data_IF_145573567198
#
_entry.id   IF_145573567198
#
_cell.length_a   1.000
_cell.length_b   1.000
_cell.length_c   1.000
_cell.angle_alpha   90.00
_cell.angle_beta   90.00
_cell.angle_gamma   90.00
#
_symmetry.space_group_name_H-M   'P 1'
#
loop_
_entity.id
_entity.type
_entity.pdbx_description
1 polymer ?
#
# COMPACT_ATOMS: atom_id res chain seq x y z
N UNK A 1 12.30 -0.60 -8.98
CA UNK A 1 12.11 -1.85 -7.99
C UNK A 1 11.38 -1.71 -6.67
N UNK A 2 11.52 -2.33 -5.41
CA UNK A 2 10.52 -2.21 -4.08
C UNK A 2 11.18 -1.25 -3.43
N UNK A 3 10.62 -0.96 -2.17
CA UNK A 3 11.07 0.02 -1.35
C UNK A 3 10.74 -0.10 -0.07
N UNK A 4 11.74 -0.61 1.37
CA UNK A 4 11.41 -0.90 2.38
C UNK A 4 11.29 0.41 2.95
N UNK A 5 10.79 0.61 4.05
CA UNK A 5 10.78 1.92 5.02
C UNK A 5 11.12 1.33 6.23
N UNK A 6 12.27 1.35 7.29
CA UNK A 6 11.96 0.85 8.46
C UNK A 6 11.56 2.29 9.42
N UNK A 7 10.71 2.60 9.79
CA UNK A 7 10.07 3.74 10.80
C UNK A 7 8.81 3.86 9.87
N UNK A 8 8.57 5.07 9.85
CA UNK A 8 7.36 6.05 10.02
C UNK A 8 7.70 6.98 8.54
N UNK A 9 6.46 7.12 8.09
CA UNK A 9 6.29 7.97 6.31
C UNK A 9 5.70 9.34 6.98
N UNK A 10 5.87 10.17 7.44
CA UNK A 10 5.19 11.38 8.17
C UNK A 10 4.64 12.51 6.98
N UNK A 11 3.14 12.90 7.30
CA UNK A 11 2.64 14.01 6.66
C UNK A 11 3.94 15.00 6.16
N UNK A 12 3.84 15.18 4.10
CA UNK A 12 4.37 15.67 4.06
C UNK A 12 5.94 15.05 3.17
N UNK A 13 5.99 13.57 3.41
CA UNK A 13 6.69 12.55 3.20
C UNK A 13 6.35 12.26 1.33
N UNK A 14 7.13 11.76 0.44
CA UNK A 14 6.58 11.38 -0.44
C UNK A 14 7.54 9.73 -0.88
N UNK A 15 6.66 9.06 -0.67
CA UNK A 15 7.65 7.56 -1.52
C UNK A 15 7.13 6.96 -3.01
N UNK A 16 8.18 6.95 -3.81
CA UNK A 16 7.80 6.26 -5.32
C UNK A 16 8.37 5.20 -6.02
N UNK A 17 7.96 3.90 -6.03
CA UNK A 17 8.41 2.77 -6.17
C UNK A 17 7.84 2.15 -7.43
N UNK A 18 8.56 1.46 -8.43
CA UNK A 18 7.82 1.08 -9.89
C UNK A 18 7.82 -0.61 -9.33
N UNK A 19 8.11 -1.22 -7.69
CA UNK A 19 7.32 -2.45 -7.49
C UNK A 19 6.56 -2.19 -5.87
N UNK A 20 6.59 -2.98 -4.85
CA UNK A 20 6.01 -2.64 -3.42
C UNK A 20 6.40 -1.72 -2.66
N UNK A 21 5.70 -0.87 -1.97
CA UNK A 21 6.16 -0.46 -0.94
C UNK A 21 6.04 -0.91 0.44
N UNK A 22 6.78 -0.94 0.95
CA UNK A 22 6.76 -1.64 2.64
C UNK A 22 7.00 -0.88 4.10
N UNK A 23 6.29 -0.29 4.39
CA UNK A 23 6.73 0.71 5.39
C UNK A 23 6.60 -0.23 7.09
N UNK A 24 7.54 -0.23 7.60
CA UNK A 24 8.03 -0.83 9.08
C UNK A 24 7.55 0.02 10.16
N UNK A 25 6.42 0.81 10.01
CA UNK A 25 5.63 1.70 10.37
C UNK A 25 4.50 2.57 10.01
N UNK A 26 4.35 4.33 10.84
CA UNK A 26 2.90 4.52 10.46
C UNK A 26 3.00 4.93 8.98
N UNK A 27 2.26 5.04 8.17
CA UNK A 27 2.24 5.52 7.38
C UNK A 27 0.93 6.59 6.35
N UNK A 28 1.43 7.90 6.74
CA UNK A 28 1.05 9.29 7.27
C UNK A 28 1.50 10.24 6.07
N UNK A 29 2.14 9.78 4.93
CA UNK A 29 2.57 10.60 3.69
C UNK A 29 1.71 10.10 2.50
N UNK A 30 2.73 10.49 1.46
CA UNK A 30 1.78 9.95 0.10
C UNK A 30 2.95 8.55 -0.35
N UNK A 31 2.26 8.04 -1.10
CA UNK A 31 2.75 6.74 -1.31
C UNK A 31 2.65 5.92 -3.21
N UNK A 32 3.06 5.69 -4.00
CA UNK A 32 2.77 5.62 -5.64
C UNK A 32 3.94 4.39 -5.51
N UNK A 33 3.58 3.16 -5.48
CA UNK A 33 3.81 1.74 -5.79
C UNK A 33 3.40 0.87 -7.32
N UNK A 34 4.06 0.24 -7.76
CA UNK A 34 3.68 -0.11 -9.14
C UNK A 34 3.59 1.11 -10.08
N UNK A 35 4.45 2.03 -9.89
CA UNK A 35 4.74 3.45 -10.65
C UNK A 35 5.52 2.98 -12.65
N UNK A 36 5.81 2.23 -12.79
CA UNK A 36 6.10 1.43 -13.95
C UNK A 36 5.03 1.05 -14.27
N UNK A 37 3.83 1.08 -14.37
CA UNK A 37 3.01 0.19 -14.56
C UNK A 37 2.43 -1.46 -14.05
N UNK A 38 2.77 -1.46 -12.84
CA UNK A 38 2.67 -2.80 -12.13
C UNK A 38 1.34 -2.58 -11.30
N UNK A 39 0.20 -3.20 -11.37
CA UNK A 39 -1.10 -3.31 -11.00
C UNK A 39 -1.27 -4.00 -9.71
N UNK A 40 -0.50 -5.21 -9.81
CA UNK A 40 0.07 -6.24 -8.59
C UNK A 40 0.70 -5.55 -7.31
N UNK A 41 1.50 -4.65 -7.67
CA UNK A 41 2.41 -3.90 -6.40
C UNK A 41 1.41 -3.51 -5.17
N UNK A 42 1.62 -4.13 -4.32
CA UNK A 42 1.43 -3.19 -3.10
C UNK A 42 2.15 -2.33 -2.15
N UNK A 43 0.91 -1.26 -1.48
CA UNK A 43 1.53 -0.67 -0.16
C UNK A 43 0.95 -1.88 1.01
N UNK A 44 2.28 -1.91 2.22
CA UNK A 44 1.90 -2.55 3.27
C UNK A 44 2.71 -1.69 4.44
N UNK A 45 1.79 -1.45 5.37
CA UNK A 45 2.03 -0.91 6.82
C UNK A 45 1.47 -1.11 7.63
N UNK A 46 2.27 -0.85 9.14
CA UNK A 46 2.02 -1.57 10.54
C UNK A 46 0.57 -0.73 10.73
N UNK A 47 0.27 1.03 10.59
CA UNK A 47 -0.81 1.46 10.29
C UNK A 47 -0.76 2.49 8.92
N UNK A 48 -1.92 2.26 8.60
CA UNK A 48 -2.10 3.07 7.33
C UNK A 48 -2.95 4.28 7.71
N UNK A 49 -2.59 5.57 7.85
CA UNK A 49 -2.99 6.96 7.54
C UNK A 49 -2.90 7.61 6.50
N UNK A 50 -2.21 7.33 5.07
CA UNK A 50 -2.01 7.96 4.19
C UNK A 50 -2.78 9.14 3.67
N UNK A 51 -1.95 10.40 3.82
CA UNK A 51 -2.75 11.33 2.76
C UNK A 51 -3.11 10.68 1.28
N UNK A 52 -2.35 10.46 0.84
CA UNK A 52 -2.60 9.34 -0.72
C UNK A 52 -1.83 8.03 -0.98
N UNK A 53 -2.65 6.90 -1.47
CA UNK A 53 -2.31 6.16 -2.14
C UNK A 53 -2.12 5.58 -3.39
N UNK A 54 -1.50 5.60 -3.89
CA UNK A 54 -0.94 5.27 -5.78
C UNK A 54 -0.45 3.59 -6.17
N UNK A 55 -1.19 3.12 -6.91
CA UNK A 55 -0.80 2.02 -7.20
C UNK A 55 -1.02 1.59 -8.68
N UNK A 56 0.16 1.58 -9.32
CA UNK A 56 -0.11 1.64 -10.81
C UNK A 56 -1.06 3.46 -11.02
N UNK A 57 -1.91 3.71 -12.04
CA UNK A 57 -2.46 4.54 -12.44
C UNK A 57 -4.18 4.95 -11.42
N UNK A 58 -4.20 3.78 -10.35
CA UNK A 58 -5.20 3.92 -9.17
C UNK A 58 -4.85 4.67 -7.89
N UNK A 59 -5.85 5.53 -7.78
CA UNK A 59 -5.66 6.42 -6.73
C UNK A 59 -6.44 6.28 -5.76
N UNK A 60 -6.02 6.11 -3.94
CA UNK A 60 -6.89 6.33 -3.07
C UNK A 60 -6.70 7.25 -2.02
N UNK A 61 -7.39 8.03 -0.94
CA UNK A 61 -7.54 8.54 -0.36
C UNK A 61 -7.77 7.54 0.99
N UNK A 62 -7.54 7.43 2.67
CA UNK A 62 -7.68 7.27 3.65
C UNK A 62 -9.24 7.61 3.85
N UNK A 63 -9.76 6.28 4.40
CA UNK A 63 -11.02 6.89 4.94
C UNK A 63 -10.43 7.98 5.93
N UNK A 64 -11.63 9.00 6.44
CA UNK A 64 -11.23 9.62 7.70
C UNK A 64 -11.60 9.04 9.00
N UNK A 65 -11.70 8.11 9.40
CA UNK A 65 -11.77 7.68 10.77
C UNK A 65 -10.84 6.67 11.13
N UNK A 66 -9.56 6.80 11.35
CA UNK A 66 -8.38 5.90 11.55
C UNK A 66 -8.95 4.64 12.99
N UNK A 67 -8.67 3.15 13.00
CA UNK A 67 -8.97 2.45 13.94
C UNK A 67 -8.03 2.84 15.00
N UNK A 68 -8.83 2.76 15.95
CA UNK A 68 -8.54 2.92 18.02
C UNK A 68 -7.37 1.84 17.84
N UNK A 69 -7.12 0.96 16.72
CA UNK A 69 -6.01 -0.50 16.92
C UNK A 69 -5.14 -0.34 16.06
N UNK A 70 -4.14 -0.42 16.16
CA UNK A 70 -2.38 -0.90 15.51
C UNK A 70 -2.69 -2.23 14.97
N UNK A 71 -2.73 -2.54 13.83
CA UNK A 71 -3.14 -3.26 13.08
C UNK A 71 -2.36 -3.54 12.06
N UNK A 72 -1.57 -4.48 11.16
CA UNK A 72 -0.50 -4.25 9.76
C UNK A 72 -1.76 -4.10 9.06
N UNK A 73 -1.79 -3.63 8.07
CA UNK A 73 -2.64 -3.36 6.37
C UNK A 73 -1.69 -3.54 5.21
N UNK A 74 -2.61 -3.90 4.38
CA UNK A 74 -2.18 -4.21 2.74
C UNK A 74 -3.03 -3.29 2.16
N UNK A 75 -3.20 -2.39 1.14
CA UNK A 75 -3.11 -1.99 0.18
C UNK A 75 -3.24 -2.41 -1.08
N UNK A 76 -3.81 -2.62 -1.80
CA UNK A 76 -3.71 -3.02 -3.10
C UNK A 76 -4.77 -3.12 -3.92
N UNK A 77 -4.56 -3.33 -5.21
CA UNK A 77 -5.90 -3.00 -6.66
C UNK A 77 -6.76 -4.16 -6.90
N UNK A 78 -8.21 -3.92 -7.01
CA UNK A 78 -9.19 -4.34 -7.13
C UNK A 78 -9.84 -3.95 -8.21
N UNK A 79 -11.43 -4.77 -8.39
CA UNK A 79 -12.06 -4.12 -9.73
C UNK A 79 -12.53 -3.00 -9.34
N UNK A 80 -12.61 -2.91 -8.20
CA UNK A 80 -13.23 -1.82 -7.79
C UNK A 80 -12.27 -0.06 -7.33
N UNK A 81 -10.96 -0.44 -7.17
CA UNK A 81 -10.41 0.49 -7.48
C UNK A 81 -8.97 -0.07 -5.69
N UNK A 82 -8.45 0.63 -5.32
CA UNK A 82 -7.60 0.28 -4.11
C UNK A 82 -8.56 -0.10 -3.03
N UNK A 83 -8.21 -0.97 -2.76
CA UNK A 83 -8.66 -1.46 -1.13
C UNK A 83 -7.94 -1.91 -0.30
N UNK A 84 -8.02 -1.67 0.65
CA UNK A 84 -7.16 -1.99 2.12
C UNK A 84 -7.67 -2.98 2.73
N UNK A 85 -6.82 -3.83 2.96
CA UNK A 85 -7.53 -4.73 4.17
C UNK A 85 -6.21 -5.18 5.46
N UNK A 86 -6.92 -5.92 6.71
CA UNK A 86 -5.95 -6.06 7.42
C UNK A 86 -5.10 -7.02 6.92
N UNK A 87 -3.32 -7.43 7.27
CA UNK A 87 -2.58 -8.12 7.11
C UNK A 87 -3.41 -9.78 6.66
N UNK A 88 -4.18 -9.91 7.85
CA UNK A 88 -4.28 -11.42 7.83
C UNK A 88 -5.60 -11.65 7.11
N UNK A 89 -5.99 -10.46 6.89
CA UNK A 89 -7.28 -11.12 5.79
C UNK A 89 -6.76 -10.63 3.95
N UNK A 90 -5.30 -10.20 4.33
CA UNK A 90 -4.75 -10.51 2.57
C UNK A 90 -5.01 -11.29 2.17
N UNK A 91 -5.98 -11.43 0.36
CA UNK A 91 -5.96 -12.67 -0.28
C UNK A 91 -4.84 -13.27 -0.75
N UNK A 92 -4.22 -14.01 -0.03
CA UNK A 92 -2.84 -14.59 -0.68
C UNK A 92 -2.86 -14.66 -2.01
N UNK A 93 -4.18 -15.10 -2.74
CA UNK A 93 -4.06 -15.30 -4.22
C UNK A 93 -3.66 -14.58 -5.02
N UNK A 94 -4.00 -13.00 -4.36
CA UNK A 94 -3.42 -11.89 -4.92
C UNK A 94 -1.56 -11.98 -5.09
N UNK A 95 -0.86 -12.40 -4.39
CA UNK A 95 0.21 -12.42 -4.51
C UNK A 95 0.86 -13.37 -5.32
N UNK A 96 0.39 -14.24 -5.90
CA UNK A 96 0.39 -15.19 -6.76
C UNK A 96 0.67 -15.56 -7.90
N UNK A 97 -0.41 -14.33 -8.52
CA UNK A 97 -0.71 -14.57 -10.52
C UNK A 97 0.28 -14.20 -11.24
N UNK A 98 2.02 -13.84 -10.72
CA UNK A 98 3.01 -13.37 -11.61
C UNK A 98 4.06 -14.47 -11.79
N UNK A 99 3.77 -15.84 -11.43
CA UNK A 99 4.66 -16.97 -11.88
C UNK A 99 3.88 -18.06 -12.72
N UNK A 100 3.90 -17.82 -13.72
CA UNK A 100 3.46 -18.75 -15.30
C UNK A 100 2.69 -18.07 -16.05
N UNK A 101 3.04 -17.56 -17.24
CA UNK A 101 3.03 -18.01 -18.41
C UNK A 101 3.90 -17.96 -19.54
#
# INVERSE_FOLDING_TARGET
GSIIVFGDVNPGASIVADGDIIVWGKLRGLVHAGANGNAQSIVAALQMEPTQIRITDTVARAPSQNPDRFYPEVAYVTRQGIRISRAEDFPRQAARVGLGS
#
